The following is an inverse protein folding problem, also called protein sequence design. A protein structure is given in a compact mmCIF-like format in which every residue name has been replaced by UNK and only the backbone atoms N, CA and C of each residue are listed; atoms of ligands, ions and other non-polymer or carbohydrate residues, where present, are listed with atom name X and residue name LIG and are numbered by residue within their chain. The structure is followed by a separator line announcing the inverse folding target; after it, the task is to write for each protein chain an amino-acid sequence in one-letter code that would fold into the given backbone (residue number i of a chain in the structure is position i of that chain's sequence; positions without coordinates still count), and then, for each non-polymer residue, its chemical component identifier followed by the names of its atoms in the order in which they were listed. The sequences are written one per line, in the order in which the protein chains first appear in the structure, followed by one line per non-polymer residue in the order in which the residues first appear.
data_IF_002763478253
#
_entry.id   IF_002763478253
#
_cell.length_a   1.000
_cell.length_b   1.000
_cell.length_c   1.000
_cell.angle_alpha   90.00
_cell.angle_beta   90.00
_cell.angle_gamma   90.00
#
_symmetry.space_group_name_H-M   'P 1'
#
loop_
_entity.id
_entity.type
_entity.pdbx_description
1 polymer ?
#
# COMPACT_ATOMS: atom_id res chain seq x y z
N UNK A 1 -0.16 -13.11 -13.89
CA UNK A 1 0.97 -12.36 -14.74
C UNK A 1 0.81 -10.69 -14.39
N UNK A 2 1.80 -9.63 -14.38
CA UNK A 2 1.32 -8.58 -14.26
C UNK A 2 0.82 -7.59 -14.95
N UNK A 3 -0.39 -7.08 -15.21
CA UNK A 3 -0.54 -6.45 -16.47
C UNK A 3 0.26 -4.90 -16.78
N UNK A 4 0.65 -4.92 -17.81
CA UNK A 4 1.85 -4.01 -18.14
C UNK A 4 1.80 -2.28 -17.55
N UNK A 5 2.64 -2.15 -17.17
CA UNK A 5 2.67 -1.14 -16.46
C UNK A 5 2.63 -1.36 -14.90
N UNK A 6 2.54 -2.32 -14.17
CA UNK A 6 2.46 -2.56 -12.27
C UNK A 6 3.35 -3.77 -12.04
N UNK A 7 4.65 -3.35 -11.19
CA UNK A 7 5.92 -4.20 -10.83
C UNK A 7 5.45 -5.04 -10.13
N UNK A 8 4.22 -5.20 -9.67
CA UNK A 8 3.61 -6.78 -9.29
C UNK A 8 2.08 -6.96 -9.60
N UNK A 9 1.87 -8.33 -8.58
CA UNK A 9 0.37 -8.78 -8.74
C UNK A 9 -0.46 -8.00 -7.32
N UNK A 10 -1.63 -8.34 -7.66
CA UNK A 10 -2.47 -7.47 -6.28
C UNK A 10 -1.96 -6.17 -5.98
N UNK A 11 -1.81 -5.23 -6.79
CA UNK A 11 -1.77 -3.65 -6.74
C UNK A 11 -2.24 -3.20 -6.27
N UNK A 12 -3.54 -3.47 -6.43
CA UNK A 12 -4.93 -2.42 -6.03
C UNK A 12 -4.90 -2.22 -4.72
N UNK A 13 -5.04 -3.52 -3.84
CA UNK A 13 -5.02 -3.26 -2.19
C UNK A 13 -3.43 -3.02 -2.00
N UNK A 14 -2.91 -2.54 -2.47
CA UNK A 14 -1.18 -1.95 -1.94
C UNK A 14 -1.41 -0.85 -1.91
N UNK A 15 -0.58 0.26 -0.61
CA UNK A 15 -0.81 1.20 -0.42
C UNK A 15 0.30 2.15 -1.91
N UNK A 16 1.37 1.60 -2.34
CA UNK A 16 1.93 2.05 -3.50
C UNK A 16 1.22 2.55 -4.86
N UNK A 17 -0.43 1.48 -4.88
CA UNK A 17 -0.90 2.12 -6.24
C UNK A 17 -2.11 3.44 -5.57
N UNK A 18 -2.45 3.11 -4.15
CA UNK A 18 -3.05 4.54 -4.01
C UNK A 18 -2.57 5.55 -4.12
N UNK A 19 -0.80 5.93 -3.67
CA UNK A 19 -0.31 6.84 -3.94
C UNK A 19 -0.31 7.06 -5.63
N UNK A 20 0.40 5.92 -6.25
CA UNK A 20 0.77 6.20 -7.67
C UNK A 20 -1.02 6.32 -8.67
N UNK A 21 -1.88 6.30 -8.36
CA UNK A 21 -3.07 6.39 -9.01
C UNK A 21 -4.01 7.82 -8.74
N UNK A 22 -3.47 8.64 -7.21
CA UNK A 22 -4.13 9.71 -6.74
C UNK A 22 -4.70 9.42 -6.08
N UNK A 23 -5.08 8.15 -5.52
CA UNK A 23 -6.29 7.51 -4.26
C UNK A 23 -6.16 8.44 -3.00
N UNK A 24 -4.88 8.47 -2.82
CA UNK A 24 -4.23 9.06 -1.59
C UNK A 24 -5.38 10.84 -1.32
N UNK A 25 -5.48 11.29 -2.76
CA UNK A 25 -6.17 12.43 -2.80
C UNK A 25 -7.93 12.35 -3.15
N UNK A 26 -7.90 11.40 -3.94
CA UNK A 26 -9.58 11.23 -4.20
C UNK A 26 -10.42 10.49 -2.96
N UNK A 27 -9.70 9.99 -2.26
CA UNK A 27 -10.15 8.88 -1.11
C UNK A 27 -9.14 8.74 0.19
N UNK A 28 -8.91 10.12 0.66
CA UNK A 28 -7.74 10.31 1.77
C UNK A 28 -8.55 9.20 2.92
N UNK A 29 -9.86 9.15 3.29
CA UNK A 29 -10.46 8.29 3.92
C UNK A 29 -10.11 7.43 4.36
N UNK A 30 -10.38 6.43 3.44
CA UNK A 30 -10.05 5.03 3.01
C UNK A 30 -8.58 4.79 3.23
N UNK A 31 -7.70 5.94 2.40
CA UNK A 31 -6.13 5.57 2.75
C UNK A 31 -5.53 5.81 4.34
N UNK A 32 -6.50 6.56 5.08
CA UNK A 32 -6.16 7.05 6.88
C UNK A 32 -6.52 5.17 6.85
N UNK A 33 -7.73 4.61 6.92
CA UNK A 33 -7.96 3.37 7.77
C UNK A 33 -6.43 2.50 7.66
N UNK A 34 -6.09 2.64 6.23
CA UNK A 34 -5.03 1.60 5.78
C UNK A 34 -3.95 1.67 6.32
N UNK A 35 -3.78 3.22 6.87
CA UNK A 35 -2.24 3.44 7.22
C UNK A 35 -2.30 3.49 9.08
N UNK A 36 -3.90 3.83 9.50
CA UNK A 36 -3.89 4.11 11.03
C UNK A 36 -3.09 2.80 11.29
N UNK A 37 -3.09 3.14 12.73
CA UNK A 37 -2.41 2.04 14.23
C UNK A 37 -1.58 0.68 12.93
N UNK A 38 -0.52 1.41 12.24
CA UNK A 38 0.51 0.48 11.31
C UNK A 38 1.44 -0.38 12.56
N UNK A 39 1.42 -1.80 11.66
CA UNK A 39 1.89 -2.61 12.42
C UNK A 39 3.26 -3.27 11.26
N UNK A 40 2.80 -2.80 10.34
CA UNK A 40 3.83 -3.30 9.58
C UNK A 40 4.71 -2.45 8.60
N UNK A 41 6.19 -2.44 7.87
CA UNK A 41 6.63 -1.45 7.53
C UNK A 41 7.16 -2.23 6.08
N UNK A 42 6.95 -1.58 4.45
CA UNK A 42 7.24 -2.25 3.67
C UNK A 42 9.02 -1.92 3.37
N UNK A 43 9.50 -3.18 3.44
CA UNK A 43 11.25 -3.33 3.59
C UNK A 43 11.64 -2.53 2.62
N UNK A 44 10.97 -2.09 1.14
CA UNK A 44 11.40 -1.49 -0.10
C UNK A 44 10.66 -0.02 0.32
N UNK A 45 10.33 0.46 0.81
CA UNK A 45 9.90 1.95 0.43
C UNK A 45 9.60 2.88 1.51
N UNK A 46 9.35 1.96 3.01
CA UNK A 46 9.35 2.49 4.01
C UNK A 46 7.55 2.92 4.54
N UNK A 47 6.56 2.76 3.29
CA UNK A 47 5.17 3.19 4.34
C UNK A 47 4.82 1.80 4.52
N UNK A 48 4.00 2.58 5.94
CA UNK A 48 3.84 1.68 7.07
C UNK A 48 1.77 1.21 6.48
N UNK A 49 1.78 0.46 7.21
CA UNK A 49 0.36 -0.20 7.04
C UNK A 49 -0.44 -0.93 8.37
N UNK A 50 -1.53 -1.00 8.53
CA UNK A 50 -2.14 -1.61 9.51
C UNK A 50 -2.31 -3.24 9.20
N UNK A 51 -2.25 -3.73 7.92
CA UNK A 51 -2.14 -4.75 7.66
C UNK A 51 -1.23 -5.19 6.70
N UNK A 52 -0.62 -6.36 6.69
CA UNK A 52 0.95 -6.64 5.71
C UNK A 52 0.39 -6.79 4.54
N UNK A 53 -0.57 -7.24 4.01
CA UNK A 53 -1.26 -7.37 2.65
C UNK A 53 -1.56 -6.08 1.85
N UNK A 54 -1.48 -4.88 2.41
CA UNK A 54 -1.41 -3.73 2.34
C UNK A 54 -0.08 -3.37 1.73
N UNK A 55 1.06 -3.47 1.68
CA UNK A 55 1.95 -3.69 1.78
C UNK A 55 3.06 -4.69 0.78
N UNK A 56 3.96 -4.09 -0.11
CA UNK A 56 4.47 -4.72 -1.10
C UNK A 56 5.59 -5.84 -0.65
N UNK A 57 6.31 -5.45 0.53
CA UNK A 57 7.44 -6.19 1.23
C UNK A 57 7.20 -6.12 2.41
N UNK A 58 5.98 -6.59 2.96
CA UNK A 58 6.08 -6.41 4.75
C UNK A 58 6.92 -7.09 5.69
N UNK A 59 7.36 -6.46 6.58
CA UNK A 59 8.19 -6.19 7.94
C UNK A 59 7.31 -6.06 9.11
N UNK A 60 6.97 -6.34 10.39
CA UNK A 60 6.63 -6.56 11.44
C UNK A 60 7.10 -5.37 11.87
N UNK A 61 6.35 -4.05 12.96
CA UNK A 61 7.25 -2.76 13.16
C UNK A 61 7.19 -3.48 14.83
#
# INVERSE_FOLDING_TARGET
MPKLGWPHPDNENHLCYYQNMGMVEADLEHYKEMVKDGKFVCANCGRVAKEAGNLCNPVAL
#
